data_IF_830435689902
#
_entry.id   IF_830435689902
#
_cell.length_a   1.000
_cell.length_b   1.000
_cell.length_c   1.000
_cell.angle_alpha   90.00
_cell.angle_beta   90.00
_cell.angle_gamma   90.00
#
_symmetry.space_group_name_H-M   'P 1'
#
loop_
_entity.id
_entity.type
_entity.pdbx_description
1 polymer ?
#
# COMPACT_ATOMS: atom_id res chain seq x y z
N UNK A 1 -3.06 -18.12 30.15
CA UNK A 1 -3.75 -17.48 28.89
C UNK A 1 -2.44 -16.83 27.85
N UNK A 2 -2.81 -17.67 27.07
CA UNK A 2 -1.20 -17.00 26.00
C UNK A 2 -1.93 -15.80 25.41
N UNK A 3 -1.09 -14.69 26.03
CA UNK A 3 -1.56 -12.91 25.06
C UNK A 3 -1.43 -12.96 24.07
N UNK A 4 -2.51 -13.21 23.32
CA UNK A 4 -1.84 -12.74 22.07
C UNK A 4 -1.77 -11.77 21.53
N UNK A 5 -0.25 -11.03 21.95
CA UNK A 5 -0.09 -9.45 22.14
C UNK A 5 0.43 -9.33 20.45
N UNK A 6 -1.07 -9.07 19.83
CA UNK A 6 -0.72 -8.62 18.29
C UNK A 6 0.64 -7.39 18.30
N UNK A 7 1.59 -7.42 17.58
CA UNK A 7 2.84 -6.43 18.04
C UNK A 7 2.41 -4.99 16.90
N UNK A 8 1.36 -4.54 17.49
CA UNK A 8 0.87 -3.05 16.75
C UNK A 8 2.10 -2.40 15.85
N UNK A 9 3.18 -2.15 16.99
CA UNK A 9 4.38 -1.47 16.04
C UNK A 9 4.50 -1.79 14.84
N UNK A 10 5.09 -3.56 15.00
CA UNK A 10 5.13 -4.07 13.28
C UNK A 10 4.75 -4.06 12.17
N UNK A 11 3.22 -4.12 12.73
CA UNK A 11 2.07 -3.59 11.63
C UNK A 11 2.29 -2.85 11.44
N UNK A 12 2.23 -1.26 12.05
CA UNK A 12 2.50 -0.20 11.77
C UNK A 12 3.35 -0.20 10.80
N UNK A 13 4.49 -0.20 11.04
CA UNK A 13 5.87 -0.50 10.06
C UNK A 13 5.37 -1.07 8.92
N UNK A 14 4.78 -2.52 9.17
CA UNK A 14 4.63 -2.73 7.44
C UNK A 14 3.50 -1.90 6.73
N UNK A 15 2.99 -0.83 6.94
CA UNK A 15 1.86 -0.49 6.21
C UNK A 15 2.47 0.81 5.85
N UNK A 16 3.83 1.24 6.88
CA UNK A 16 4.41 2.49 5.94
C UNK A 16 5.56 2.06 5.19
N UNK A 17 5.78 1.00 5.51
CA UNK A 17 6.95 0.32 4.21
C UNK A 17 6.18 -0.06 2.71
N UNK A 18 4.83 -0.82 3.52
CA UNK A 18 4.12 -0.90 1.74
C UNK A 18 3.74 0.97 1.29
N UNK A 19 3.38 2.09 1.99
CA UNK A 19 3.54 2.87 1.25
C UNK A 19 4.79 3.70 0.77
N UNK A 20 6.04 3.15 0.83
CA UNK A 20 6.89 3.66 0.85
C UNK A 20 7.42 2.89 -0.73
N UNK A 21 7.30 1.61 -0.61
CA UNK A 21 7.43 0.62 -1.91
C UNK A 21 6.41 1.25 -2.92
N UNK A 22 5.46 1.72 -2.61
CA UNK A 22 3.91 2.31 -3.37
C UNK A 22 4.56 3.71 -4.47
N UNK A 23 5.26 4.07 -3.74
CA UNK A 23 6.07 5.66 -3.72
C UNK A 23 6.89 5.10 -4.85
N UNK A 24 7.49 4.71 -4.19
CA UNK A 24 9.42 4.01 -5.27
C UNK A 24 8.53 3.40 -6.46
N UNK A 25 7.98 2.51 -6.54
CA UNK A 25 7.56 1.56 -7.87
C UNK A 25 6.57 2.93 -8.73
N UNK A 26 6.22 3.55 -8.39
CA UNK A 26 5.36 5.24 -8.74
C UNK A 26 6.53 5.63 -9.29
N UNK A 27 7.72 6.23 -8.73
CA UNK A 27 8.90 7.19 -9.05
C UNK A 27 9.36 5.53 -10.38
N UNK A 28 9.92 4.73 -9.93
CA UNK A 28 10.45 4.13 -11.15
C UNK A 28 9.59 3.82 -12.25
N UNK A 29 8.34 3.97 -12.37
CA UNK A 29 7.45 3.64 -13.50
C UNK A 29 7.34 5.39 -13.93
N UNK A 30 7.56 6.30 -13.37
CA UNK A 30 7.61 7.94 -14.13
C UNK A 30 8.54 7.73 -14.68
N UNK A 31 10.04 7.46 -14.26
CA UNK A 31 11.55 7.08 -15.01
C UNK A 31 11.16 6.26 -16.19
N UNK A 32 10.71 5.17 -16.20
CA UNK A 32 10.29 4.65 -17.25
C UNK A 32 9.85 4.73 -18.32
N UNK A 33 8.80 5.32 -17.48
CA UNK A 33 7.74 6.36 -19.27
C UNK A 33 8.76 7.19 -19.95
N UNK A 34 9.52 8.06 -19.03
CA UNK A 34 10.48 8.97 -19.68
C UNK A 34 11.74 8.88 -20.38
N UNK A 35 11.71 7.55 -20.42
CA UNK A 35 12.58 6.84 -20.95
C UNK A 35 12.54 6.68 -22.16
N UNK A 36 11.24 5.69 -22.14
CA UNK A 36 10.30 4.89 -23.15
C UNK A 36 9.94 6.32 -23.95
N UNK A 37 9.29 7.20 -23.16
CA UNK A 37 9.04 8.42 -24.76
C UNK A 37 10.16 9.07 -25.10
N UNK A 38 11.28 9.10 -24.88
CA UNK A 38 12.48 9.65 -25.69
C UNK A 38 12.61 8.90 -27.27
N UNK A 39 12.79 7.43 -26.88
CA UNK A 39 12.32 6.80 -27.86
C UNK A 39 10.99 6.20 -28.60
N UNK A 40 10.33 7.00 -28.19
CA UNK A 40 8.74 6.72 -28.92
C UNK A 40 9.16 7.41 -30.31
N UNK A 41 9.34 8.06 -30.63
CA UNK A 41 9.56 8.67 -32.27
C UNK A 41 10.10 8.32 -32.73
N UNK A 42 10.87 7.16 -32.16
CA UNK A 42 11.95 5.87 -33.25
C UNK A 42 11.18 4.36 -33.01
N UNK A 43 10.03 4.63 -32.39
CA UNK A 43 9.00 3.63 -32.48
C UNK A 43 7.95 3.41 -33.55
N UNK A 44 7.68 2.12 -33.80
CA UNK A 44 6.64 1.98 -35.11
C UNK A 44 5.37 2.11 -34.42
N UNK A 45 4.41 2.38 -35.13
CA UNK A 45 2.63 2.49 -34.24
C UNK A 45 2.59 1.35 -33.35
N UNK A 46 3.07 0.00 -33.83
CA UNK A 46 2.66 -0.94 -32.92
C UNK A 46 3.92 -1.19 -31.48
N UNK A 47 4.55 -0.68 -32.10
CA UNK A 47 5.06 -0.42 -30.61
C UNK A 47 4.56 0.68 -29.81
N UNK A 48 3.85 1.77 -30.28
CA UNK A 48 3.57 2.75 -29.34
C UNK A 48 2.36 2.35 -28.61
N UNK A 49 1.60 1.62 -29.39
CA UNK A 49 0.38 0.49 -29.43
C UNK A 49 0.28 -0.66 -27.62
N UNK A 50 1.92 -1.06 -27.69
CA UNK A 50 2.20 -1.95 -26.63
C UNK A 50 2.84 -0.99 -25.75
N UNK A 51 3.55 -0.09 -25.74
CA UNK A 51 3.98 0.80 -24.67
C UNK A 51 2.51 1.18 -23.70
N UNK A 52 1.22 1.51 -24.70
CA UNK A 52 -0.01 2.16 -23.77
C UNK A 52 -0.67 1.60 -23.12
N UNK A 53 -0.55 -0.10 -23.92
CA UNK A 53 -1.13 -0.94 -22.77
C UNK A 53 -0.27 -1.20 -21.76
N UNK A 54 1.26 -1.56 -22.06
CA UNK A 54 2.15 -1.70 -20.83
C UNK A 54 1.80 -0.67 -20.01
N UNK A 55 1.52 0.38 -20.33
CA UNK A 55 1.81 1.73 -19.29
C UNK A 55 0.55 1.90 -18.63
N UNK A 56 -0.82 1.53 -19.39
CA UNK A 56 -2.15 1.10 -18.57
C UNK A 56 -2.03 0.30 -17.12
N UNK A 57 -1.54 -0.93 -17.53
CA UNK A 57 -1.82 -1.66 -16.73
C UNK A 57 -0.01 -1.53 -15.30
N UNK A 58 0.49 -1.16 -15.38
CA UNK A 58 1.33 -0.73 -14.66
C UNK A 58 1.36 0.68 -13.90
N UNK A 59 0.12 1.28 -14.62
CA UNK A 59 -0.57 2.69 -13.60
C UNK A 59 -1.69 1.86 -12.88
N UNK A 60 -1.99 0.64 -13.35
CA UNK A 60 -3.58 0.34 -12.39
C UNK A 60 -2.82 -0.33 -11.21
N UNK A 61 -1.85 -1.25 -12.09
CA UNK A 61 -0.90 -1.84 -10.62
C UNK A 61 -0.41 -1.24 -9.49
N UNK A 62 -0.28 0.15 -9.79
CA UNK A 62 0.82 1.06 -8.56
C UNK A 62 -0.29 2.10 -8.21
N UNK A 63 -1.40 1.75 -8.33
CA UNK A 63 -3.07 2.74 -7.50
C UNK A 63 -3.57 1.49 -6.53
N UNK A 64 -3.77 0.29 -7.39
CA UNK A 64 -4.07 -1.03 -6.26
C UNK A 64 -3.01 -1.20 -5.32
N UNK A 65 -1.71 -1.37 -5.43
CA UNK A 65 -0.94 -0.86 -4.19
C UNK A 65 -0.72 -0.04 -3.17
N UNK A 66 -1.31 1.11 -3.60
CA UNK A 66 -1.04 2.58 -2.63
C UNK A 66 -2.76 2.21 -2.19
N UNK A 67 -3.84 1.79 -2.70
CA UNK A 67 -5.04 1.93 -2.16
C UNK A 67 -4.76 0.39 -0.80
N UNK A 68 -4.12 -0.75 -1.37
CA UNK A 68 -3.95 -1.55 -0.27
C UNK A 68 -3.89 -1.11 0.63
N UNK A 69 -2.33 -0.33 0.65
CA UNK A 69 -1.76 -0.13 2.02
C UNK A 69 -2.30 1.15 2.71
N UNK A 70 -3.42 1.66 1.98
CA UNK A 70 -4.35 3.14 2.85
C UNK A 70 -5.28 1.84 3.31
N UNK A 71 -6.06 0.68 2.64
CA UNK A 71 -6.76 -0.11 3.61
C UNK A 71 -6.31 -0.80 4.77
N UNK A 72 -5.00 -1.20 4.56
CA UNK A 72 -4.49 -1.52 5.98
C UNK A 72 -4.40 -0.44 6.94
N UNK A 73 -3.64 0.10 6.34
CA UNK A 73 -4.00 1.56 7.27
C UNK A 73 -5.00 1.55 8.58
N UNK A 74 -6.38 1.68 7.28
CA UNK A 74 -7.00 1.96 8.06
C UNK A 74 -7.93 0.68 9.22
N UNK A 75 -7.56 -0.74 8.70
CA UNK A 75 -8.16 -1.53 9.53
C UNK A 75 -6.98 -1.75 10.44
N UNK A 76 -6.07 -0.98 10.96
CA UNK A 76 -5.07 -0.99 11.59
C UNK A 76 -5.31 -0.32 13.05
N UNK A 77 -6.15 1.00 12.57
CA UNK A 77 -6.51 2.01 13.38
C UNK A 77 -8.02 1.45 13.77
N UNK A 78 -8.75 0.50 13.42
CA UNK A 78 -9.63 -0.10 13.67
C UNK A 78 -9.95 -0.86 14.74
N UNK A 79 -8.56 -2.17 14.29
CA UNK A 79 -7.99 -3.00 15.09
C UNK A 79 -7.73 -2.47 16.46
N UNK A 80 -6.66 -1.20 16.35
CA UNK A 80 -6.36 -0.42 17.68
C UNK A 80 -7.44 -0.31 18.53
N UNK A 81 -8.10 0.40 17.80
CA UNK A 81 -9.56 1.01 18.68
C UNK A 81 -10.10 0.20 19.26
N UNK A 82 -10.99 -0.94 18.58
CA UNK A 82 -11.22 -1.83 19.37
C UNK A 82 -10.60 -2.76 20.66
N UNK A 83 -9.37 -2.76 20.53
CA UNK A 83 -8.59 -2.96 21.11
C UNK A 83 -8.64 -2.49 22.58
N UNK A 84 -8.09 -0.93 22.43
CA UNK A 84 -8.42 -0.18 23.72
C UNK A 84 -9.90 0.19 24.24
N UNK A 85 -10.36 0.32 23.40
CA UNK A 85 -12.20 -0.29 23.83
C UNK A 85 -12.39 -1.82 24.53
N UNK A 86 -12.01 -2.89 24.11
CA UNK A 86 -12.19 -4.16 24.38
C UNK A 86 -11.44 -4.18 25.93
N UNK A 87 -9.99 -3.34 26.21
CA UNK A 87 -9.26 -3.31 27.26
C UNK A 87 -9.86 -2.57 28.37
N UNK A 88 -10.67 -1.33 28.26
CA UNK A 88 -11.41 -0.27 29.16
C UNK A 88 -12.48 -1.24 29.10
N UNK A 89 -13.43 -1.66 28.51
CA UNK A 89 -14.28 -2.52 29.10
C UNK A 89 -13.97 -3.98 29.88
N UNK A 90 -12.98 -4.29 29.61
CA UNK A 90 -12.36 -5.38 30.62
C UNK A 90 -12.18 -5.18 31.91
N UNK A 91 -11.35 -3.77 31.94
CA UNK A 91 -10.80 -3.21 33.37
C UNK A 91 -11.72 -3.29 34.36
N UNK A 92 -12.67 -2.57 33.64
CA UNK A 92 -14.56 -1.93 34.50
C UNK A 92 -14.62 -3.18 34.70
N UNK A 93 -14.91 -4.33 34.45
CA UNK A 93 -15.78 -5.42 35.24
C UNK A 93 -14.93 -5.84 36.11
N UNK A 94 -14.27 -6.22 36.13
CA UNK A 94 -12.93 -6.88 37.42
C UNK A 94 -12.81 -6.25 38.59
N UNK A 95 -13.02 -4.37 38.12
CA UNK A 95 -12.55 -3.98 38.92
C UNK A 95 -13.28 -3.27 40.75
N UNK A 96 -14.11 -4.34 40.54
CA UNK A 96 -15.08 -4.38 41.88
C UNK A 96 -15.36 -5.78 42.78
#
# INVERSE_FOLDING_TARGET
>A
MSTYSVHFAKVQHVAEEMQLISRTIGTTLAELDANARRHLAEWNSDAQTAYTHAKARWDTAAADMAAQAQKAQTALTHIHAAYLQAERTGSGMWGR
#
